data_IF_471408308962
#
_entry.id   IF_471408308962
#
_cell.length_a   1.000
_cell.length_b   1.000
_cell.length_c   1.000
_cell.angle_alpha   90.00
_cell.angle_beta   90.00
_cell.angle_gamma   90.00
#
_symmetry.space_group_name_H-M   'P 1'
#
loop_
_entity.id
_entity.type
_entity.pdbx_description
1 polymer ?
#
# COMPACT_ATOMS: atom_id res chain seq x y z
N UNK A 1 -72.83 41.79 -31.79
CA UNK A 1 -72.65 43.42 -31.39
C UNK A 1 -71.20 43.10 -30.91
N UNK A 2 -70.41 43.24 -30.78
CA UNK A 2 -68.88 43.81 -30.87
C UNK A 2 -67.94 42.22 -30.90
N UNK A 3 -67.18 42.46 -32.08
CA UNK A 3 -65.97 41.76 -32.35
C UNK A 3 -64.64 42.02 -31.37
N UNK A 4 -64.13 41.41 -30.70
CA UNK A 4 -62.96 41.62 -30.45
C UNK A 4 -61.62 41.02 -31.04
N UNK A 5 -60.63 42.04 -31.38
CA UNK A 5 -59.61 41.15 -32.19
C UNK A 5 -58.25 40.34 -31.37
N UNK A 6 -58.26 39.51 -31.66
CA UNK A 6 -57.09 38.44 -31.74
C UNK A 6 -55.47 39.31 -31.80
N UNK A 7 -54.83 39.91 -30.96
CA UNK A 7 -53.37 39.66 -30.77
C UNK A 7 -52.65 39.12 -30.89
N UNK A 8 -51.52 38.60 -31.89
CA UNK A 8 -51.02 37.60 -32.16
C UNK A 8 -49.65 37.58 -31.62
N UNK A 9 -49.27 37.72 -30.52
CA UNK A 9 -47.52 38.11 -30.21
C UNK A 9 -46.94 37.02 -30.62
N UNK A 10 -45.77 37.12 -31.26
CA UNK A 10 -44.87 36.86 -31.84
C UNK A 10 -43.86 36.43 -30.61
N UNK A 11 -43.77 34.63 -30.24
CA UNK A 11 -42.84 34.56 -29.34
C UNK A 11 -41.82 33.89 -30.20
N UNK A 12 -40.59 35.09 -30.06
CA UNK A 12 -38.82 34.39 -30.61
C UNK A 12 -38.53 33.15 -29.77
N UNK A 13 -38.80 32.34 -30.26
CA UNK A 13 -38.18 31.38 -29.70
C UNK A 13 -36.54 30.62 -29.79
N UNK A 14 -36.15 31.37 -28.93
CA UNK A 14 -34.39 31.16 -28.90
C UNK A 14 -33.88 29.99 -28.61
N UNK A 15 -33.23 29.21 -29.47
CA UNK A 15 -32.48 27.99 -29.72
C UNK A 15 -31.21 28.45 -28.40
N UNK A 16 -31.52 27.89 -27.40
CA UNK A 16 -29.47 27.74 -27.16
C UNK A 16 -29.13 26.49 -27.34
N UNK A 17 -28.19 26.68 -28.31
CA UNK A 17 -27.11 25.47 -28.50
C UNK A 17 -26.61 25.10 -27.28
N UNK A 18 -26.72 24.39 -26.33
CA UNK A 18 -25.55 24.10 -25.53
C UNK A 18 -24.71 22.70 -25.87
N UNK A 19 -23.63 23.48 -26.55
CA UNK A 19 -22.15 22.60 -27.11
C UNK A 19 -21.77 22.26 -25.71
N UNK A 20 -22.01 21.02 -25.77
CA UNK A 20 -21.12 20.10 -24.29
C UNK A 20 -19.74 19.91 -25.09
N UNK A 21 -18.74 20.47 -25.09
CA UNK A 21 -17.32 20.28 -24.87
C UNK A 21 -16.80 18.96 -23.88
N UNK A 22 -17.15 18.14 -24.15
CA UNK A 22 -16.71 16.91 -23.91
C UNK A 22 -14.52 17.32 -23.77
N UNK A 23 -14.36 17.61 -22.63
CA UNK A 23 -13.05 17.50 -22.12
C UNK A 23 -12.35 16.33 -22.55
N UNK A 24 -12.21 15.66 -22.90
CA UNK A 24 -11.07 14.64 -22.70
C UNK A 24 -9.75 15.39 -22.10
N UNK A 25 -9.54 15.13 -20.94
CA UNK A 25 -8.22 15.16 -19.93
C UNK A 25 -7.66 13.69 -20.66
N UNK A 26 -6.95 13.78 -21.48
CA UNK A 26 -5.74 12.96 -21.92
C UNK A 26 -4.96 13.55 -20.82
N UNK A 27 -5.15 12.22 -19.73
CA UNK A 27 -4.08 12.48 -19.20
C UNK A 27 -2.80 11.83 -19.38
N UNK A 28 -1.72 12.89 -19.74
CA UNK A 28 -0.62 13.24 -20.46
C UNK A 28 0.37 12.83 -18.82
N UNK A 29 0.30 11.59 -18.71
CA UNK A 29 1.64 10.82 -18.08
C UNK A 29 2.99 10.99 -18.99
N UNK A 30 3.88 11.88 -17.63
CA UNK A 30 4.76 12.08 -18.29
C UNK A 30 5.70 10.85 -18.85
N UNK A 31 5.91 10.73 -20.20
CA UNK A 31 6.45 9.32 -20.69
C UNK A 31 7.98 10.02 -19.93
N UNK A 32 8.68 9.45 -18.69
CA UNK A 32 9.78 9.57 -18.27
C UNK A 32 11.05 8.96 -19.14
N UNK A 33 11.46 10.37 -20.07
CA UNK A 33 12.40 9.78 -20.72
C UNK A 33 13.64 8.38 -20.11
N UNK A 34 13.83 7.36 -20.37
CA UNK A 34 14.65 6.41 -20.07
C UNK A 34 15.82 6.73 -20.56
N UNK A 35 16.36 7.98 -19.46
CA UNK A 35 18.09 8.05 -19.30
C UNK A 35 18.73 6.77 -19.15
N UNK A 36 19.79 6.29 -19.65
CA UNK A 36 20.63 5.22 -19.19
C UNK A 36 21.45 5.11 -17.56
N UNK A 37 20.46 4.16 -16.89
CA UNK A 37 20.81 4.28 -15.68
C UNK A 37 22.45 3.13 -15.61
N UNK A 38 22.91 4.03 -15.65
CA UNK A 38 24.14 3.65 -15.27
C UNK A 38 24.89 4.08 -13.98
N UNK A 39 24.35 3.82 -12.68
CA UNK A 39 25.15 4.23 -11.45
C UNK A 39 25.54 2.99 -10.69
N UNK A 40 26.95 2.82 -11.20
CA UNK A 40 27.25 1.78 -10.21
C UNK A 40 27.42 1.80 -9.00
N UNK A 41 26.79 1.19 -8.17
CA UNK A 41 26.99 1.17 -6.67
C UNK A 41 25.67 1.98 -5.73
N UNK A 42 24.59 1.97 -6.17
CA UNK A 42 23.61 1.71 -5.52
C UNK A 42 23.01 0.96 -4.86
N UNK A 43 23.43 1.92 -2.77
CA UNK A 43 23.55 0.54 -2.11
C UNK A 43 21.51 -0.16 -2.23
N UNK A 44 21.52 -1.44 -1.40
CA UNK A 44 20.37 -2.13 -1.45
C UNK A 44 19.07 -0.84 -0.95
N UNK A 45 18.00 -1.20 -1.39
CA UNK A 45 16.69 -0.15 -0.64
C UNK A 45 16.18 -1.35 0.34
N UNK A 46 16.20 -1.19 1.53
CA UNK A 46 14.74 -1.65 2.35
C UNK A 46 13.87 -1.61 2.15
N UNK A 47 12.60 -2.09 1.68
CA UNK A 47 11.40 -1.65 1.92
C UNK A 47 10.63 -3.02 2.43
N UNK A 48 10.13 -2.43 3.76
CA UNK A 48 9.03 -3.20 4.43
C UNK A 48 7.54 -3.21 4.51
N UNK A 49 7.00 -3.91 5.34
CA UNK A 49 5.62 -4.35 5.96
C UNK A 49 6.10 -4.55 7.31
N UNK A 50 5.08 -3.77 8.34
CA UNK A 50 4.66 -4.29 9.48
C UNK A 50 3.40 -3.61 9.93
N UNK A 51 2.28 -4.61 10.85
CA UNK A 51 1.53 -4.39 11.61
C UNK A 51 1.94 -3.83 12.96
N UNK A 52 1.89 -3.13 13.13
CA UNK A 52 2.41 -2.60 14.59
C UNK A 52 1.19 -2.58 15.63
N UNK A 53 0.35 -2.98 15.73
CA UNK A 53 -0.82 -3.78 16.67
C UNK A 53 -1.01 -2.17 17.47
N UNK A 54 -2.15 -1.46 17.04
CA UNK A 54 -2.46 0.00 17.43
C UNK A 54 -1.73 0.78 18.07
N UNK A 55 -0.16 1.03 17.29
CA UNK A 55 0.63 1.82 17.72
C UNK A 55 -0.16 3.17 17.99
N UNK A 56 -0.55 3.82 19.00
CA UNK A 56 -1.39 4.84 19.40
C UNK A 56 -0.53 5.48 20.60
N UNK A 57 0.00 6.76 20.60
CA UNK A 57 -0.06 7.75 21.59
C UNK A 57 -1.09 8.32 22.77
N UNK A 58 -2.53 7.53 22.46
CA UNK A 58 -3.52 8.16 22.89
C UNK A 58 -4.30 6.80 23.96
N UNK A 59 -4.10 5.69 23.75
CA UNK A 59 -4.31 4.45 24.13
C UNK A 59 -3.30 3.86 25.49
N UNK A 60 -2.43 4.89 25.66
CA UNK A 60 -1.40 3.79 26.30
C UNK A 60 -1.25 5.41 27.13
N UNK A 61 -0.68 5.59 28.53
CA UNK A 61 -0.76 6.29 29.99
C UNK A 61 0.52 7.12 29.22
N UNK A 62 0.44 8.37 28.78
CA UNK A 62 1.57 9.40 27.91
C UNK A 62 3.39 9.10 28.00
N UNK A 63 3.40 8.52 29.03
CA UNK A 63 5.31 7.70 29.10
C UNK A 63 5.68 6.40 28.40
N UNK A 64 4.41 5.41 28.24
CA UNK A 64 4.64 4.24 27.76
C UNK A 64 4.37 4.15 26.15
N UNK A 65 3.99 5.64 25.31
CA UNK A 65 3.64 5.73 23.95
C UNK A 65 4.88 6.29 23.78
N UNK A 66 5.50 7.15 24.00
CA UNK A 66 6.56 7.58 23.91
C UNK A 66 7.66 6.78 23.47
N UNK A 67 7.84 5.62 24.42
CA UNK A 67 8.50 4.65 24.98
C UNK A 67 8.70 3.51 23.46
N UNK A 68 6.91 3.36 22.98
CA UNK A 68 6.69 2.53 22.42
C UNK A 68 7.09 3.28 20.93
N UNK A 69 7.31 4.46 20.16
CA UNK A 69 7.97 5.04 19.07
C UNK A 69 9.63 5.15 19.29
N UNK A 70 9.86 5.07 20.05
CA UNK A 70 11.04 4.83 20.51
C UNK A 70 11.90 3.30 19.85
N UNK A 71 11.32 2.72 20.50
CA UNK A 71 11.71 1.24 19.94
C UNK A 71 10.55 0.99 18.69
N UNK A 72 10.17 1.05 18.22
CA UNK A 72 9.32 1.19 16.59
C UNK A 72 10.79 1.69 16.17
N UNK A 73 11.04 2.76 16.15
CA UNK A 73 12.62 3.99 15.67
C UNK A 73 13.69 2.60 15.19
N UNK A 74 14.44 2.42 16.38
CA UNK A 74 15.14 1.38 16.96
C UNK A 74 15.01 0.25 16.00
N UNK A 75 13.97 -0.47 16.12
CA UNK A 75 13.69 -1.64 15.29
C UNK A 75 14.15 -1.22 13.94
N UNK A 76 13.21 -0.19 13.25
CA UNK A 76 13.69 0.09 11.80
C UNK A 76 14.69 0.66 11.29
N UNK A 77 15.26 1.11 12.23
CA UNK A 77 17.21 1.32 12.32
C UNK A 77 18.30 0.35 11.92
N UNK A 78 17.97 -0.63 13.17
CA UNK A 78 18.74 -2.20 13.02
C UNK A 78 18.11 -2.68 12.33
N UNK A 79 17.13 -2.53 11.68
CA UNK A 79 16.44 -3.84 10.31
C UNK A 79 16.94 -2.70 8.80
N UNK A 80 17.99 -1.59 9.02
CA UNK A 80 18.42 -0.28 8.44
C UNK A 80 16.71 -0.58 7.03
N UNK A 81 16.02 -0.05 7.58
CA UNK A 81 14.52 -0.13 6.57
C UNK A 81 14.69 1.52 6.19
N UNK A 82 14.55 1.23 4.73
CA UNK A 82 14.73 2.74 4.23
C UNK A 82 13.12 3.42 3.77
N UNK A 83 12.10 2.09 3.39
CA UNK A 83 10.87 2.71 3.18
C UNK A 83 9.50 1.48 3.85
N UNK A 84 9.18 1.74 4.73
CA UNK A 84 8.08 1.01 5.58
C UNK A 84 6.35 1.51 5.36
N UNK A 85 5.80 0.34 4.83
CA UNK A 85 4.05 0.30 4.92
C UNK A 85 3.89 0.02 6.62
N UNK A 86 3.15 1.02 7.39
CA UNK A 86 2.72 0.53 8.33
C UNK A 86 1.25 0.36 8.33
N UNK A 87 0.63 -0.73 9.33
CA UNK A 87 -1.26 -1.25 9.23
C UNK A 87 -1.04 -0.90 11.09
N UNK A 88 -2.29 -0.82 11.24
CA UNK A 88 -2.54 -0.26 12.83
C UNK A 88 -1.75 0.98 13.12
N UNK A 89 -1.20 1.07 12.68
CA UNK A 89 -0.86 3.06 13.15
C UNK A 89 -1.51 4.00 13.33
N UNK A 90 -2.10 4.82 14.29
CA UNK A 90 -2.88 5.83 14.42
C UNK A 90 -2.30 6.67 14.36
N UNK A 91 -2.64 7.44 13.21
CA UNK A 91 -2.03 9.03 12.37
C UNK A 91 -2.67 9.92 13.21
N UNK A 92 -3.77 10.19 13.89
CA UNK A 92 -4.28 11.11 15.01
C UNK A 92 -4.96 10.34 16.55
N UNK A 93 -4.21 10.39 17.11
CA UNK A 93 -4.63 10.67 18.43
C UNK A 93 -5.67 12.19 18.63
N UNK A 94 -6.23 11.64 20.21
CA UNK A 94 -6.52 12.78 20.55
C UNK A 94 -5.72 14.02 20.86
N UNK A 95 -4.58 14.10 20.87
CA UNK A 95 -3.41 14.72 21.02
C UNK A 95 -2.99 15.14 19.28
N UNK A 96 -3.12 14.41 18.46
CA UNK A 96 -2.46 14.57 17.14
C UNK A 96 -1.19 14.42 16.67
N UNK A 97 -0.73 13.64 16.25
CA UNK A 97 1.01 13.60 15.81
C UNK A 97 1.45 11.84 16.47
N UNK A 98 0.69 10.98 16.28
CA UNK A 98 1.58 9.46 16.42
C UNK A 98 2.34 9.08 15.25
N UNK A 99 2.29 10.00 14.19
CA UNK A 99 3.39 9.82 12.98
C UNK A 99 4.50 10.52 13.00
N UNK A 100 4.58 11.78 13.40
CA UNK A 100 4.97 12.85 13.79
C UNK A 100 6.10 12.59 14.61
N UNK A 101 5.61 11.65 16.07
CA UNK A 101 6.44 11.46 17.15
C UNK A 101 7.43 10.50 17.07
N UNK A 102 7.44 9.78 15.68
CA UNK A 102 7.73 8.25 15.06
C UNK A 102 9.03 8.74 14.06
N UNK A 103 8.29 9.88 13.78
CA UNK A 103 9.80 10.69 13.01
C UNK A 103 10.24 11.44 13.62
N UNK A 104 10.09 11.90 14.67
CA UNK A 104 11.22 12.66 15.37
C UNK A 104 12.30 12.03 16.31
N UNK A 105 11.33 10.85 16.74
CA UNK A 105 11.89 9.24 17.29
C UNK A 105 13.41 8.46 16.00
N UNK A 106 13.14 8.54 14.91
CA UNK A 106 13.65 7.98 14.03
C UNK A 106 14.86 9.15 13.85
N UNK A 107 14.47 10.29 13.79
CA UNK A 107 15.77 11.61 13.81
C UNK A 107 16.20 11.50 14.80
N UNK A 108 15.66 11.36 15.70
CA UNK A 108 16.84 11.47 16.80
C UNK A 108 17.61 10.76 16.94
N UNK A 109 17.33 9.27 16.56
CA UNK A 109 18.40 8.42 16.34
C UNK A 109 19.35 8.32 14.84
N UNK A 110 19.23 9.16 14.04
CA UNK A 110 19.86 9.47 12.70
C UNK A 110 19.71 8.46 11.95
N UNK A 111 18.27 8.05 11.95
CA UNK A 111 17.74 7.45 10.94
C UNK A 111 16.26 8.07 10.26
N UNK A 112 16.32 9.05 10.35
CA UNK A 112 15.47 9.96 9.55
C UNK A 112 14.75 9.46 8.21
N UNK A 113 13.29 9.78 8.50
CA UNK A 113 12.36 9.35 7.19
C UNK A 113 11.24 10.32 7.11
N UNK A 114 11.83 11.32 6.39
CA UNK A 114 11.08 12.85 6.44
C UNK A 114 9.69 12.70 5.44
N UNK A 115 9.45 11.58 4.49
CA UNK A 115 8.55 11.75 3.60
C UNK A 115 7.51 10.73 4.47
N UNK A 116 6.14 11.18 3.97
CA UNK A 116 5.04 10.53 4.54
C UNK A 116 3.80 10.23 3.63
N UNK A 117 3.24 9.30 3.77
CA UNK A 117 1.57 9.22 2.73
C UNK A 117 0.85 8.75 4.30
N UNK A 118 -0.17 8.72 4.07
CA UNK A 118 -1.19 7.92 5.33
C UNK A 118 -2.55 8.10 4.62
N UNK A 119 -3.26 7.22 5.22
CA UNK A 119 -4.47 6.90 4.79
C UNK A 119 -5.41 6.60 6.33
N UNK A 120 -6.79 7.41 6.40
CA UNK A 120 -7.68 6.86 8.21
C UNK A 120 -8.04 5.90 7.60
N UNK A 121 -8.59 4.83 8.48
CA UNK A 121 -9.45 4.00 8.78
C UNK A 121 -10.92 4.32 9.47
N UNK A 122 -11.76 4.74 9.06
CA UNK A 122 -13.00 4.32 10.24
C UNK A 122 -13.20 3.51 11.43
N UNK A 123 -12.07 2.80 11.30
CA UNK A 123 -11.51 1.55 12.68
C UNK A 123 -10.71 2.17 13.33
N UNK A 124 -10.02 3.21 13.39
CA UNK A 124 -8.73 3.66 13.80
C UNK A 124 -7.81 2.76 13.14
N UNK A 125 -7.31 1.97 12.35
CA UNK A 125 -6.62 1.20 12.04
C UNK A 125 -5.87 1.71 10.72
N UNK A 126 -5.42 2.78 11.00
CA UNK A 126 -4.43 3.23 10.06
C UNK A 126 -3.70 3.09 9.36
N UNK A 127 -3.37 3.31 8.09
CA UNK A 127 -2.63 2.68 7.22
C UNK A 127 -1.38 4.23 7.40
N UNK A 128 -0.10 4.13 6.98
CA UNK A 128 1.00 5.03 6.94
C UNK A 128 2.14 4.68 6.11
N UNK A 129 2.88 5.17 5.08
CA UNK A 129 4.16 4.90 4.60
C UNK A 129 5.01 5.76 4.71
N UNK A 130 6.40 5.54 5.45
CA UNK A 130 7.42 6.24 5.69
C UNK A 130 8.71 5.67 4.49
N UNK A 131 9.51 7.19 3.98
CA UNK A 131 10.45 6.90 3.32
C UNK A 131 11.40 7.66 3.57
N UNK A 132 12.22 7.48 3.07
CA UNK A 132 13.64 8.39 3.47
C UNK A 132 13.62 8.95 1.76
N UNK A 133 13.25 8.12 0.85
CA UNK A 133 13.03 8.67 -0.39
C UNK A 133 11.70 9.88 -0.81
N UNK A 134 11.32 10.96 -1.29
CA UNK A 134 10.91 11.73 -1.96
C UNK A 134 9.19 10.72 -1.92
N UNK A 135 8.32 10.88 -1.49
CA UNK A 135 6.88 10.35 -1.49
C UNK A 135 6.36 11.67 -2.64
N UNK A 136 6.65 11.61 -4.37
CA UNK A 136 5.75 12.51 -4.74
C UNK A 136 4.14 12.55 -5.49
N UNK A 137 3.83 11.34 -4.97
CA UNK A 137 1.97 11.26 -4.83
C UNK A 137 1.93 10.34 -4.14
N UNK A 138 0.40 10.60 -3.67
CA UNK A 138 -0.37 9.62 -2.93
C UNK A 138 -1.63 10.13 -2.86
N UNK A 139 -2.16 8.45 -2.82
CA UNK A 139 -4.01 8.63 -2.84
C UNK A 139 -4.38 7.49 -1.86
N UNK A 140 -5.51 7.88 -1.00
CA UNK A 140 -6.65 6.80 -0.93
C UNK A 140 -7.30 6.19 -1.58
N UNK A 141 -7.21 5.16 -1.79
CA UNK A 141 -8.17 4.31 -2.82
C UNK A 141 -9.53 3.78 -1.93
N UNK A 142 -10.44 4.10 -1.79
CA UNK A 142 -11.48 3.65 -0.96
C UNK A 142 -12.21 2.53 -2.12
N UNK A 143 -13.42 1.79 -1.55
CA UNK A 143 -14.16 0.79 -1.63
C UNK A 143 -15.09 1.73 -2.95
N UNK A 144 -15.59 0.82 -3.94
CA UNK A 144 -16.74 1.38 -4.60
C UNK A 144 -18.21 1.46 -3.38
N UNK A 145 -18.80 2.55 -3.80
CA UNK A 145 -19.93 2.89 -2.91
C UNK A 145 -20.99 1.75 -2.64
N UNK A 146 -21.10 0.37 -3.30
CA UNK A 146 -21.84 -0.62 -3.38
C UNK A 146 -21.38 -1.88 -2.63
N UNK A 147 -19.89 -1.67 -1.73
CA UNK A 147 -19.17 -2.24 -1.04
C UNK A 147 -18.46 -1.48 -0.32
N UNK A 148 -19.30 -1.81 1.56
CA UNK A 148 -18.73 -0.92 1.90
C UNK A 148 -16.84 -1.37 2.43
N UNK A 149 -15.57 -1.13 1.91
CA UNK A 149 -14.67 -1.71 2.81
C UNK A 149 -14.52 -1.02 3.88
N UNK A 150 -14.57 -1.96 5.39
CA UNK A 150 -14.00 -1.28 6.75
C UNK A 150 -12.82 -0.46 6.60
N UNK A 151 -11.47 -1.18 5.42
CA UNK A 151 -10.34 -0.13 5.73
C UNK A 151 -9.91 0.40 4.22
N UNK A 152 -9.47 1.12 4.07
CA UNK A 152 -9.11 1.75 2.51
C UNK A 152 -7.81 1.38 2.22
N UNK A 153 -6.99 1.40 0.93
CA UNK A 153 -5.96 1.19 0.59
C UNK A 153 -5.05 2.06 0.44
N UNK A 154 -3.67 2.47 0.95
CA UNK A 154 -2.95 3.55 0.74
C UNK A 154 -2.09 3.30 -0.36
N UNK A 155 -1.75 4.27 -1.65
CA UNK A 155 -0.99 4.05 -2.47
C UNK A 155 -0.13 5.31 -2.30
N UNK A 156 1.55 5.11 -2.63
CA UNK A 156 2.33 5.85 -2.49
C UNK A 156 3.06 5.98 -3.71
N UNK A 157 3.27 6.91 -4.87
CA UNK A 157 4.57 6.71 -5.44
C UNK A 157 5.46 7.28 -5.05
N UNK A 158 6.56 6.76 -5.27
CA UNK A 158 8.32 6.77 -4.74
C UNK A 158 9.22 7.29 -5.13
N UNK A 159 10.08 8.08 -5.33
CA UNK A 159 10.82 8.52 -6.55
C UNK A 159 12.00 7.89 -5.82
N UNK A 160 13.08 7.52 -6.98
CA UNK A 160 14.22 6.48 -6.17
C UNK A 160 15.37 7.24 -7.28
N UNK A 161 15.42 8.13 -7.74
CA UNK A 161 15.89 8.87 -8.51
C UNK A 161 15.62 8.56 -9.77
N UNK A 162 16.09 7.48 -10.27
CA UNK A 162 15.88 6.81 -11.45
C UNK A 162 15.09 5.95 -12.01
N UNK A 163 13.92 5.65 -11.00
CA UNK A 163 13.19 5.05 -10.83
C UNK A 163 11.76 5.29 -10.64
N UNK A 164 10.18 5.38 -10.13
CA UNK A 164 9.18 5.57 -10.00
C UNK A 164 9.01 4.47 -9.42
N UNK A 165 8.66 3.81 -7.89
CA UNK A 165 7.85 3.06 -6.83
C UNK A 165 6.58 3.30 -6.68
N UNK A 166 5.67 2.45 -7.14
CA UNK A 166 4.93 2.46 -6.85
C UNK A 166 3.99 1.47 -5.29
N UNK A 167 4.03 2.02 -4.17
CA UNK A 167 4.16 1.17 -3.04
C UNK A 167 2.41 1.47 -2.76
N UNK A 168 1.51 0.31 -2.83
CA UNK A 168 0.83 -0.21 -2.05
C UNK A 168 0.50 -0.77 -0.60
N UNK A 169 -0.41 -0.15 0.21
CA UNK A 169 -0.64 -0.87 1.36
C UNK A 169 -1.99 -0.65 1.99
N UNK A 170 -1.76 -1.86 2.43
CA UNK A 170 -3.69 -2.48 3.08
C UNK A 170 -3.69 -3.20 4.48
N UNK A 171 -4.97 -2.77 4.80
CA UNK A 171 -4.96 -3.90 6.03
C UNK A 171 -6.44 -4.72 5.55
N UNK A 172 -6.42 -5.78 5.61
CA UNK A 172 -7.41 -6.16 4.88
C UNK A 172 -8.33 -6.95 6.08
N UNK A 173 -9.66 -7.02 5.26
CA UNK A 173 -10.85 -7.83 7.00
C UNK A 173 -10.39 -9.02 7.44
N UNK A 174 -9.99 -8.72 8.82
CA UNK A 174 -9.90 -10.24 9.90
C UNK A 174 -10.99 -10.79 9.79
N UNK A 175 -10.37 -11.76 10.74
CA UNK A 175 -11.15 -13.31 11.01
C UNK A 175 -11.57 -14.54 9.47
N UNK A 176 -11.48 -15.71 10.21
CA UNK A 176 -11.75 -16.93 8.86
C UNK A 176 -12.63 -17.22 8.64
N UNK A 177 -13.89 -16.57 9.45
CA UNK A 177 -15.02 -16.69 9.11
C UNK A 177 -15.56 -16.32 6.89
N UNK A 178 -16.72 -16.96 7.15
CA UNK A 178 -17.32 -16.67 5.05
C UNK A 178 -17.29 -15.24 4.93
N UNK A 179 -17.73 -14.13 5.97
CA UNK A 179 -18.16 -12.88 5.85
C UNK A 179 -16.94 -12.33 5.27
N UNK A 180 -16.23 -13.09 6.54
CA UNK A 180 -14.41 -11.87 6.70
C UNK A 180 -13.77 -12.41 5.16
N UNK A 181 -13.62 -13.77 4.75
CA UNK A 181 -13.26 -14.10 3.29
C UNK A 181 -14.11 -13.62 2.48
N UNK A 182 -15.82 -12.91 1.93
CA UNK A 182 -16.03 -12.49 1.10
C UNK A 182 -15.48 -11.00 0.50
N UNK A 183 -15.36 -10.64 1.94
CA UNK A 183 -14.58 -8.95 2.18
C UNK A 183 -13.05 -9.13 1.82
N UNK A 184 -12.51 -9.58 2.08
CA UNK A 184 -10.80 -10.01 1.31
C UNK A 184 -11.25 -10.21 0.09
N UNK A 185 -11.53 -11.02 -0.48
CA UNK A 185 -11.72 -11.56 -1.76
C UNK A 185 -12.31 -9.68 -2.80
N UNK A 186 -13.70 -9.30 -2.15
CA UNK A 186 -13.87 -8.14 -2.83
C UNK A 186 -12.56 -7.13 -2.94
N UNK A 187 -12.06 -6.89 -1.95
CA UNK A 187 -11.22 -5.86 -1.76
C UNK A 187 -9.73 -6.20 -2.15
N UNK A 188 -9.38 -7.65 -2.49
CA UNK A 188 -8.34 -7.86 -3.51
C UNK A 188 -8.75 -7.78 -4.95
N UNK A 189 -10.00 -8.22 -5.25
CA UNK A 189 -10.22 -7.61 -6.37
C UNK A 189 -10.30 -6.35 -7.23
N UNK A 190 -10.67 -5.55 -6.07
CA UNK A 190 -10.91 -3.99 -6.54
C UNK A 190 -9.34 -3.21 -6.49
N UNK A 191 -8.63 -3.81 -5.99
CA UNK A 191 -7.33 -3.47 -5.77
C UNK A 191 -6.40 -4.02 -7.42
N UNK A 192 -6.96 -5.36 -7.75
CA UNK A 192 -6.54 -5.52 -8.66
C UNK A 192 -6.73 -5.32 -9.69
N UNK A 193 -8.40 -4.64 -9.91
CA UNK A 193 -8.94 -3.85 -11.27
C UNK A 193 -8.58 -2.37 -10.90
N UNK A 194 -7.81 -1.71 -9.80
CA UNK A 194 -7.34 -0.42 -9.88
C UNK A 194 -6.05 -0.37 -10.23
N UNK A 195 -5.08 -1.52 -9.87
CA UNK A 195 -3.92 -1.47 -10.82
C UNK A 195 -4.32 -1.54 -12.57
N UNK A 196 -4.70 -2.67 -12.85
CA UNK A 196 -5.19 -2.75 -14.25
C UNK A 196 -5.68 -1.84 -14.96
N UNK A 197 -6.60 -0.98 -14.14
CA UNK A 197 -7.13 0.54 -14.62
C UNK A 197 -6.07 1.62 -14.81
N UNK A 198 -5.47 1.48 -13.88
CA UNK A 198 -4.41 2.90 -13.75
C UNK A 198 -2.89 2.30 -14.59
N UNK A 199 -2.40 1.09 -14.53
CA UNK A 199 -1.36 0.94 -15.34
C UNK A 199 -1.68 0.34 -16.96
N UNK A 200 -2.49 -0.27 -17.05
CA UNK A 200 -2.68 -0.80 -18.24
C UNK A 200 -1.70 -1.69 -18.73
N UNK A 201 -1.13 -1.54 -20.09
CA UNK A 201 -0.37 -2.70 -20.73
C UNK A 201 0.85 -2.07 -20.08
N UNK A 202 1.54 -1.02 -19.27
CA UNK A 202 3.28 -0.83 -18.68
C UNK A 202 3.21 -1.69 -17.11
N UNK A 203 1.84 -2.20 -16.74
CA UNK A 203 2.15 -3.18 -15.70
C UNK A 203 3.14 -4.03 -15.32
N UNK A 204 3.83 -4.06 -16.67
CA UNK A 204 4.87 -5.30 -16.97
C UNK A 204 6.54 -4.66 -16.90
N UNK A 205 6.36 -3.55 -17.16
CA UNK A 205 7.84 -2.26 -16.94
C UNK A 205 7.64 -1.60 -15.80
N UNK A 206 6.58 -1.56 -15.13
CA UNK A 206 6.33 -0.61 -13.76
C UNK A 206 6.50 -1.56 -12.69
N UNK A 207 7.17 -0.46 -11.78
CA UNK A 207 7.95 -1.16 -10.47
C UNK A 207 6.87 -0.98 -9.42
N UNK A 208 5.90 -2.00 -8.63
CA UNK A 208 4.68 -2.31 -8.02
C UNK A 208 5.13 -3.08 -7.16
N UNK A 209 4.95 -2.74 -6.12
CA UNK A 209 4.82 -3.33 -4.73
C UNK A 209 3.41 -3.17 -3.59
N UNK A 210 2.51 -4.24 -4.01
CA UNK A 210 1.60 -4.27 -2.66
C UNK A 210 2.33 -5.15 -0.99
N UNK A 211 2.53 -4.26 -0.29
CA UNK A 211 3.01 -4.31 0.92
C UNK A 211 2.39 -4.51 2.20
N UNK A 212 1.59 -5.08 3.12
CA UNK A 212 0.84 -5.26 3.74
C UNK A 212 0.37 -6.33 4.51
N UNK A 213 -0.88 -6.36 5.77
CA UNK A 213 -1.79 -7.45 6.65
C UNK A 213 -2.72 -7.78 5.64
N UNK A 214 -2.63 -8.70 4.52
CA UNK A 214 -4.26 -8.98 3.77
C UNK A 214 -4.83 -10.23 4.35
N UNK A 215 -4.31 -10.40 6.06
CA UNK A 215 -5.06 -11.44 6.93
C UNK A 215 -5.67 -12.25 6.03
N UNK A 216 -5.04 -13.14 5.24
CA UNK A 216 -4.90 -14.45 4.61
C UNK A 216 -5.00 -15.94 5.18
N UNK A 217 -5.61 -15.81 6.65
CA UNK A 217 -5.48 -16.84 7.61
C UNK A 217 -6.23 -18.01 7.11
N UNK A 218 -6.82 -17.96 5.55
CA UNK A 218 -7.58 -19.60 5.39
C UNK A 218 -6.59 -19.85 4.11
N UNK A 219 -6.57 -21.79 4.19
CA UNK A 219 -5.88 -22.10 3.04
C UNK A 219 -6.67 -21.48 1.41
N UNK A 220 -7.97 -21.41 1.68
CA UNK A 220 -8.58 -21.08 0.62
C UNK A 220 -8.26 -19.52 -0.04
N UNK A 221 -7.42 -18.78 1.01
CA UNK A 221 -7.25 -17.43 0.97
C UNK A 221 -5.38 -17.40 0.00
N UNK A 222 -5.17 -18.33 -0.11
CA UNK A 222 -3.01 -18.47 -0.28
C UNK A 222 -3.06 -19.70 -1.46
N UNK A 223 -3.79 -20.53 -1.40
CA UNK A 223 -3.88 -21.90 -2.15
C UNK A 223 -5.14 -21.83 -3.18
N UNK A 224 -6.65 -21.33 -3.62
CA UNK A 224 -7.51 -21.40 -4.42
C UNK A 224 -7.21 -20.21 -5.33
N UNK A 225 -7.38 -20.82 -6.28
CA UNK A 225 -8.07 -20.15 -7.99
C UNK A 225 -8.93 -19.15 -7.26
N UNK A 226 -8.54 -18.11 -7.78
CA UNK A 226 -9.57 -16.94 -7.32
C UNK A 226 -9.33 -16.83 -5.88
N UNK A 227 -8.52 -17.20 -5.05
CA UNK A 227 -8.09 -16.47 -3.41
C UNK A 227 -8.08 -15.35 -3.41
N UNK A 228 -7.61 -14.97 -2.21
CA UNK A 228 -7.10 -13.54 -1.71
C UNK A 228 -5.89 -12.81 -2.67
N UNK A 229 -4.93 -14.27 -2.31
CA UNK A 229 -3.26 -13.79 -3.09
C UNK A 229 -3.65 -13.92 -4.08
N UNK A 230 -4.17 -15.43 -4.75
CA UNK A 230 -3.82 -15.26 -6.51
C UNK A 230 -4.72 -13.47 -7.38
N UNK A 231 -5.46 -13.38 -6.55
CA UNK A 231 -6.11 -12.05 -7.01
C UNK A 231 -5.26 -11.22 -6.99
N UNK A 232 -4.98 -10.56 -5.92
CA UNK A 232 -3.51 -9.76 -5.55
C UNK A 232 -2.16 -10.01 -6.50
N UNK A 233 -2.21 -11.33 -6.66
CA UNK A 233 -0.98 -11.54 -7.76
C UNK A 233 -1.68 -11.33 -9.56
N UNK A 234 -2.47 -10.59 -9.74
CA UNK A 234 -3.41 -10.62 -10.74
C UNK A 234 -3.59 -11.97 -11.29
N UNK A 235 -4.00 -13.01 -10.86
CA UNK A 235 -3.99 -14.09 -12.01
C UNK A 235 -5.36 -14.56 -11.71
N UNK A 236 -5.89 -13.68 -11.96
CA UNK A 236 -7.76 -13.83 -12.48
C UNK A 236 -8.05 -13.54 -13.80
N UNK A 237 -6.96 -13.81 -14.63
CA UNK A 237 -6.97 -13.87 -16.09
C UNK A 237 -6.28 -14.81 -16.91
N UNK A 238 -5.92 -14.75 -18.29
CA UNK A 238 -5.77 -15.65 -18.93
C UNK A 238 -4.33 -15.71 -19.23
N UNK A 239 -3.90 -13.83 -19.10
CA UNK A 239 -2.24 -13.32 -18.96
C UNK A 239 -1.52 -13.51 -18.14
N UNK A 240 -0.32 -14.24 -18.27
CA UNK A 240 0.22 -14.47 -17.33
C UNK A 240 1.86 -13.50 -17.15
N UNK A 241 1.64 -12.71 -18.37
CA UNK A 241 2.77 -11.72 -18.11
C UNK A 241 2.50 -10.66 -17.55
N UNK A 242 1.01 -10.47 -16.85
CA UNK A 242 1.46 -9.27 -15.87
C UNK A 242 1.59 -9.69 -15.03
N UNK A 243 1.55 -11.53 -14.22
CA UNK A 243 1.43 -11.75 -12.87
C UNK A 243 2.21 -11.37 -11.99
N UNK A 244 1.48 -10.53 -10.83
CA UNK A 244 2.34 -10.48 -9.69
C UNK A 244 2.88 -11.60 -9.12
N UNK A 245 4.06 -11.70 -8.52
CA UNK A 245 4.79 -12.94 -7.36
C UNK A 245 4.70 -12.67 -6.06
N UNK A 246 4.26 -13.15 -4.94
CA UNK A 246 4.29 -13.52 -3.47
C UNK A 246 5.72 -13.54 -3.14
N UNK A 247 6.65 -13.09 -2.96
CA UNK A 247 7.94 -13.29 -2.16
C UNK A 247 7.96 -14.31 -1.36
N UNK A 248 7.15 -13.58 -0.25
CA UNK A 248 7.22 -14.21 0.94
C UNK A 248 6.53 -16.05 0.97
N UNK A 249 5.68 -16.13 0.07
CA UNK A 249 5.31 -17.63 -0.28
C UNK A 249 6.11 -18.28 -1.47
N UNK A 250 6.69 -17.78 -1.80
CA UNK A 250 7.63 -17.93 -2.85
C UNK A 250 8.85 -18.55 -2.37
N UNK A 251 9.23 -18.23 -1.46
CA UNK A 251 11.08 -17.93 -0.68
C UNK A 251 11.17 -18.61 0.52
N UNK A 252 10.25 -18.18 1.60
CA UNK A 252 10.10 -18.59 2.69
C UNK A 252 9.72 -20.05 3.09
N UNK A 253 8.98 -20.64 2.57
CA UNK A 253 8.50 -21.71 3.11
C UNK A 253 7.39 -21.74 4.06
N UNK A 254 6.29 -20.99 3.95
CA UNK A 254 4.79 -20.33 4.58
C UNK A 254 5.84 -20.31 5.87
N UNK A 255 6.94 -19.63 5.79
CA UNK A 255 7.21 -19.28 7.57
C UNK A 255 5.71 -18.33 8.29
N UNK A 256 5.37 -18.21 8.99
CA UNK A 256 4.44 -17.36 9.37
C UNK A 256 5.32 -15.80 9.98
N UNK A 257 3.98 -14.80 9.57
CA UNK A 257 4.46 -13.50 9.97
C UNK A 257 3.67 -13.06 10.99
N UNK A 258 2.64 -13.83 11.44
CA UNK A 258 2.03 -13.67 12.36
C UNK A 258 1.40 -14.64 13.36
N UNK A 259 1.85 -14.13 14.78
CA UNK A 259 1.95 -15.18 16.24
C UNK A 259 1.05 -15.34 17.06
N UNK A 260 0.22 -15.65 17.58
CA UNK A 260 -0.69 -15.16 18.92
C UNK A 260 0.06 -16.39 19.58
N UNK A 261 -0.99 -16.66 20.91
CA UNK A 261 -0.48 -17.52 22.04
C UNK A 261 -1.20 -18.74 21.20
N UNK A 262 -2.01 -18.75 20.59
CA UNK A 262 -2.83 -20.41 20.33
C UNK A 262 -2.33 -20.43 18.72
N UNK A 263 -2.50 -19.93 18.00
CA UNK A 263 -2.23 -19.86 16.57
C UNK A 263 -1.11 -19.21 16.18
N UNK A 264 -0.82 -19.39 14.44
CA UNK A 264 0.36 -18.83 14.23
C UNK A 264 -0.34 -18.52 12.21
N UNK A 265 0.04 -18.07 11.82
CA UNK A 265 -0.04 -17.65 10.17
C UNK A 265 0.50 -17.14 9.23
N UNK A 266 0.57 -16.99 8.08
CA UNK A 266 1.07 -15.74 6.90
C UNK A 266 -0.08 -14.66 6.73
N UNK A 267 -0.13 -13.49 7.01
CA UNK A 267 -1.77 -12.71 7.09
C UNK A 267 -0.75 -11.54 6.12
N UNK A 268 0.79 -11.31 6.66
CA UNK A 268 1.42 -9.97 5.63
C UNK A 268 2.32 -10.86 4.71
N UNK A 269 2.19 -9.95 3.43
CA UNK A 269 2.46 -10.39 2.25
C UNK A 269 3.15 -9.20 1.52
N UNK A 270 4.46 -9.51 0.49
CA UNK A 270 4.93 -8.27 -0.03
C UNK A 270 5.30 -9.81 -1.87
N UNK A 271 4.30 -8.36 -2.07
CA UNK A 271 3.65 -8.64 -4.11
C UNK A 271 4.07 -8.20 -4.64
N UNK A 272 4.93 -8.64 -5.83
CA UNK A 272 5.83 -7.64 -6.26
C UNK A 272 5.58 -7.84 -8.16
N UNK A 273 5.43 -6.37 -8.76
CA UNK A 273 5.11 -6.60 -10.14
C UNK A 273 6.13 -7.22 -10.85
N UNK A 274 5.99 -7.95 -12.54
CA UNK A 274 6.34 -8.95 -13.08
C UNK A 274 8.33 -8.46 -13.62
N UNK A 275 8.39 -6.75 -13.47
CA UNK A 275 9.98 -6.13 -13.41
C UNK A 275 10.44 -6.54 -12.32
N UNK A 276 10.02 -6.36 -11.12
CA UNK A 276 10.23 -6.46 -9.85
C UNK A 276 11.26 -7.84 -9.34
N UNK A 277 9.71 -8.64 -10.05
CA UNK A 277 10.15 -10.24 -9.60
C UNK A 277 11.19 -10.97 -10.51
N UNK A 278 11.09 -10.63 -11.98
CA UNK A 278 12.47 -10.92 -12.28
C UNK A 278 13.71 -10.62 -12.28
N UNK A 279 14.17 -10.00 -11.09
CA UNK A 279 15.14 -9.30 -10.49
C UNK A 279 15.19 -9.74 -8.85
N UNK A 280 14.37 -10.16 -8.22
CA UNK A 280 14.18 -10.81 -6.77
C UNK A 280 15.11 -12.15 -7.08
N UNK A 281 15.24 -12.75 -5.86
CA UNK A 281 15.88 -13.96 -5.40
C UNK A 281 14.93 -14.17 -4.38
N UNK A 282 15.74 -15.50 -4.09
CA UNK A 282 15.50 -15.62 -2.11
C UNK A 282 15.97 -15.23 -1.19
N UNK A 283 17.06 -14.51 -1.68
CA UNK A 283 17.62 -13.50 -0.25
C UNK A 283 16.68 -11.87 -0.47
N UNK A 284 16.05 -11.85 -1.46
CA UNK A 284 15.38 -10.34 -1.24
C UNK A 284 14.52 -10.23 -0.45
N UNK A 285 14.27 -11.71 0.41
CA UNK A 285 12.80 -11.26 1.19
C UNK A 285 13.64 -12.03 2.33
N UNK A 286 12.91 -11.38 3.83
CA UNK A 286 13.36 -11.66 4.82
C UNK A 286 12.62 -11.46 6.16
N UNK A 287 12.38 -11.96 7.11
CA UNK A 287 11.28 -12.19 8.37
C UNK A 287 12.20 -11.92 9.35
N UNK A 288 12.11 -10.65 9.92
CA UNK A 288 12.70 -9.74 10.89
C UNK A 288 11.89 -10.12 12.25
N UNK A 289 12.24 -10.49 13.34
CA UNK A 289 11.48 -10.49 14.49
C UNK A 289 11.84 -9.00 15.25
N UNK A 290 10.83 -8.84 15.53
CA UNK A 290 11.24 -6.95 16.15
C UNK A 290 11.57 -7.28 17.89
N UNK A 291 12.47 -6.45 18.06
CA UNK A 291 12.90 -6.72 19.36
C UNK A 291 12.34 -6.45 20.46
N UNK A 292 12.42 -7.25 21.20
CA UNK A 292 11.32 -6.97 22.60
C UNK A 292 11.48 -5.40 23.39
N UNK A 293 10.88 -4.77 23.82
CA UNK A 293 10.88 -3.56 24.65
C UNK A 293 11.62 -3.90 25.66
N UNK A 294 12.37 -3.18 26.68
CA UNK A 294 13.14 -3.58 27.90
C UNK A 294 12.38 -4.41 29.17
N UNK A 295 11.39 -4.36 28.94
CA UNK A 295 10.26 -4.89 29.82
C UNK A 295 9.97 -6.55 29.23
N UNK A 296 10.85 -6.90 27.96
CA UNK A 296 10.39 -8.18 27.25
C UNK A 296 9.18 -8.45 26.72
N UNK A 297 8.62 -7.15 26.76
CA UNK A 297 7.21 -7.46 25.81
C UNK A 297 7.36 -7.25 23.93
N UNK A 298 6.50 -8.14 23.35
CA UNK A 298 6.85 -7.87 22.14
C UNK A 298 5.91 -6.75 21.85
N UNK A 299 6.56 -5.50 20.57
CA UNK A 299 6.25 -4.41 19.83
C UNK A 299 5.08 -4.95 19.19
N UNK A 300 4.88 -6.31 18.90
CA UNK A 300 3.64 -6.75 17.62
C UNK A 300 3.68 -7.77 18.08
N UNK A 301 2.14 -8.68 17.64
CA UNK A 301 1.84 -10.02 17.37
C UNK A 301 2.87 -10.34 15.83
N UNK A 302 2.93 -9.16 14.85
CA UNK A 302 3.79 -9.89 13.45
C UNK A 302 5.02 -9.24 13.86
N UNK A 303 5.50 -9.56 12.77
CA UNK A 303 7.11 -9.64 12.42
C UNK A 303 7.10 -8.72 11.45
N UNK A 304 8.28 -8.12 11.13
CA UNK A 304 8.85 -7.20 10.21
C UNK A 304 8.98 -8.18 8.91
N UNK A 305 8.35 -7.89 8.02
CA UNK A 305 8.57 -8.52 6.37
C UNK A 305 9.40 -7.44 5.76
N UNK A 306 10.68 -7.89 5.00
CA UNK A 306 11.53 -6.71 4.30
C UNK A 306 11.71 -7.06 2.84
N UNK A 307 12.18 -6.60 2.38
CA UNK A 307 11.97 -6.80 0.81
C UNK A 307 12.75 -6.11 0.89
N UNK A 308 14.83 -6.84 0.05
CA UNK A 308 15.81 -6.03 -0.46
C UNK A 308 15.82 -6.10 -1.99
N UNK A 309 15.53 -4.70 -2.16
CA UNK A 309 15.77 -3.74 -3.55
C UNK A 309 16.67 -3.54 -4.23
N UNK A 310 17.67 -4.37 -5.21
CA UNK A 310 18.78 -4.17 -5.54
C UNK A 310 18.27 -3.17 -7.04
N UNK A 311 18.49 -1.63 -6.80
CA UNK A 311 18.12 -1.16 -7.98
C UNK A 311 19.47 -1.39 -9.25
N UNK A 312 20.29 -1.88 -9.22
CA UNK A 312 21.48 -1.50 -10.19
C UNK A 312 20.77 -2.90 -10.64
N UNK A 313 20.14 -3.99 -10.59
CA UNK A 313 19.48 -4.72 -11.08
C UNK A 313 18.59 -4.54 -12.12
N UNK A 314 17.82 -3.71 -12.10
CA UNK A 314 16.75 -3.20 -13.08
C UNK A 314 17.39 -2.01 -14.04
N UNK A 315 18.76 -1.94 -14.02
CA UNK A 315 19.33 -0.92 -15.21
C UNK A 315 19.84 -1.92 -16.28
N UNK A 316 19.04 -2.95 -16.39
CA UNK A 316 20.02 -3.85 -17.66
C UNK A 316 18.75 -4.21 -19.19
N UNK A 317 18.31 -3.45 -18.58
CA UNK A 317 17.55 -3.47 -20.19
C UNK A 317 17.63 -2.15 -21.31
N UNK A 318 18.90 -2.57 -22.09
CA UNK A 318 18.95 -1.46 -23.20
C UNK A 318 18.51 -2.41 -24.10
#
# INVERSE_FOLDING_TARGET
>A
MNMNKLHLSKSKTHYIIVVFLAILSLSIHPLCAQNQCSVPGLPTIRIATWNVKDCSATNQKTKEAFLLHSFIAEAIKEARIDIIAFQEIQIEGRKGADIALLQDALMSIDWAMPHVAWARSPLNDDLAILSRFPITESQTILAPSEQPWPRPVLEACIDLGDMLLYLYTAHFKAYADQESLSARLAQAQALASHIRQYFGQSIKETAIILAGDFNTVSSYDMQSKIGTVDLLQLRDNEDSTDDFLSLNLEWLNFKPTYKSKSYASITDHIIVSPLLAAKADKNSIEIIDPPPTDKGFSLSDHKILVFNLDPSRLCLWQ
#
